data_IF_803759692674
#
_entry.id   IF_803759692674
#
_cell.length_a   1.000
_cell.length_b   1.000
_cell.length_c   1.000
_cell.angle_alpha   90.00
_cell.angle_beta   90.00
_cell.angle_gamma   90.00
#
_symmetry.space_group_name_H-M   'P 1'
#
loop_
_entity.id
_entity.type
_entity.pdbx_description
1 polymer ?
2 non-polymer ?
3 non-polymer ?
4 non-polymer ?
5 water ?
#
# COMPACT_ATOMS: atom_id res chain seq x y z
N UNK A 7 15.11 4.68 -9.50
CA UNK A 7 14.21 5.08 -10.58
C UNK A 7 14.12 3.99 -11.63
N UNK A 8 13.27 3.00 -11.37
CA UNK A 8 13.11 1.85 -12.26
C UNK A 8 12.02 2.18 -13.27
N UNK A 9 12.19 1.69 -14.50
CA UNK A 9 11.24 1.94 -15.58
C UNK A 9 10.36 0.70 -15.76
N UNK A 10 9.06 0.92 -15.82
CA UNK A 10 8.12 -0.18 -16.01
C UNK A 10 8.18 -0.68 -17.45
N UNK A 11 8.12 -2.00 -17.60
CA UNK A 11 8.15 -2.60 -18.93
C UNK A 11 7.03 -2.07 -19.82
N UNK A 12 5.94 -1.60 -19.22
CA UNK A 12 4.76 -1.23 -20.01
C UNK A 12 5.04 -0.03 -20.91
N UNK A 13 5.93 0.87 -20.49
CA UNK A 13 6.24 2.05 -21.27
C UNK A 13 6.05 3.37 -20.57
N UNK A 14 5.34 4.29 -21.22
CA UNK A 14 5.27 5.68 -20.79
C UNK A 14 4.15 5.90 -19.77
N UNK A 15 2.94 5.47 -20.09
CA UNK A 15 1.80 5.56 -19.18
C UNK A 15 1.07 4.23 -19.16
N UNK A 16 0.12 4.11 -18.24
CA UNK A 16 -0.64 2.87 -18.10
C UNK A 16 -1.41 2.57 -19.37
N UNK A 17 -1.39 1.30 -19.80
CA UNK A 17 -2.15 0.88 -20.96
C UNK A 17 -3.66 0.95 -20.73
N UNK A 18 -4.10 1.11 -19.48
CA UNK A 18 -5.52 1.21 -19.17
C UNK A 18 -6.09 2.58 -19.47
N UNK A 19 -5.25 3.60 -19.61
CA UNK A 19 -5.74 4.95 -19.85
C UNK A 19 -6.04 5.15 -21.33
N UNK A 20 -7.23 5.68 -21.61
CA UNK A 20 -7.65 5.91 -22.99
C UNK A 20 -7.12 7.22 -23.55
N UNK A 21 -7.01 8.25 -22.72
CA UNK A 21 -6.46 9.54 -23.12
C UNK A 21 -5.02 9.68 -22.65
N UNK A 22 -4.34 10.71 -23.15
CA UNK A 22 -2.98 10.98 -22.72
C UNK A 22 -2.98 11.45 -21.26
N UNK A 23 -2.00 10.97 -20.50
CA UNK A 23 -1.94 11.20 -19.07
C UNK A 23 -1.19 12.48 -18.76
N UNK A 24 -1.78 13.32 -17.92
CA UNK A 24 -1.16 14.58 -17.47
C UNK A 24 -0.95 14.50 -15.96
N UNK A 25 0.24 14.15 -15.50
CA UNK A 25 0.43 13.92 -14.05
C UNK A 25 0.17 15.15 -13.20
N UNK A 26 0.19 16.35 -13.77
CA UNK A 26 -0.01 17.56 -13.00
C UNK A 26 -1.47 17.96 -12.88
N UNK A 27 -2.32 17.44 -13.77
CA UNK A 27 -3.72 17.82 -13.81
C UNK A 27 -4.70 16.67 -13.65
N UNK A 28 -4.25 15.42 -13.74
CA UNK A 28 -5.14 14.28 -13.70
C UNK A 28 -5.08 13.58 -12.35
N UNK A 29 -6.21 12.98 -11.97
CA UNK A 29 -6.21 12.05 -10.86
C UNK A 29 -5.32 10.87 -11.18
N UNK A 30 -4.66 10.33 -10.15
CA UNK A 30 -3.65 9.31 -10.37
C UNK A 30 -3.68 8.30 -9.22
N UNK A 31 -3.01 7.17 -9.45
CA UNK A 31 -2.95 6.09 -8.48
C UNK A 31 -1.50 5.74 -8.19
N UNK A 32 -1.25 5.23 -6.99
CA UNK A 32 0.08 4.85 -6.55
C UNK A 32 -0.03 3.50 -5.84
N UNK A 33 0.76 2.53 -6.29
CA UNK A 33 0.80 1.20 -5.66
C UNK A 33 2.03 1.13 -4.76
N UNK A 34 1.80 0.87 -3.48
CA UNK A 34 2.87 0.78 -2.50
C UNK A 34 3.08 -0.69 -2.15
N UNK A 35 4.30 -1.16 -2.34
CA UNK A 35 4.66 -2.55 -2.06
C UNK A 35 5.74 -2.59 -0.98
N UNK A 36 5.47 -3.34 0.08
CA UNK A 36 6.44 -3.52 1.15
C UNK A 36 7.07 -4.90 1.11
N UNK A 37 8.39 -4.94 0.97
CA UNK A 37 9.14 -6.18 0.83
C UNK A 37 9.70 -6.56 2.19
N UNK A 38 9.73 -7.86 2.49
CA UNK A 38 10.10 -8.35 3.81
C UNK A 38 11.56 -8.73 3.91
N UNK A 39 12.44 -8.01 3.23
CA UNK A 39 13.88 -8.25 3.33
C UNK A 39 14.52 -7.22 4.26
N UNK A 49 14.02 -14.07 -3.56
CA UNK A 49 13.66 -14.64 -2.28
C UNK A 49 12.75 -13.69 -1.50
N UNK A 50 12.96 -12.40 -1.70
CA UNK A 50 12.18 -11.39 -0.99
C UNK A 50 10.73 -11.40 -1.45
N UNK A 51 9.81 -11.17 -0.50
CA UNK A 51 8.38 -11.27 -0.74
C UNK A 51 7.70 -9.95 -0.44
N UNK A 52 6.67 -9.64 -1.24
CA UNK A 52 5.89 -8.40 -1.08
C UNK A 52 4.72 -8.70 -0.15
N UNK A 53 4.91 -8.43 1.14
CA UNK A 53 3.88 -8.73 2.14
C UNK A 53 2.91 -7.58 2.36
N UNK A 54 3.27 -6.36 1.98
CA UNK A 54 2.38 -5.22 2.08
C UNK A 54 2.04 -4.75 0.67
N UNK A 55 0.75 -4.51 0.42
CA UNK A 55 0.27 -4.17 -0.91
C UNK A 55 -0.89 -3.18 -0.75
N UNK A 56 -0.59 -1.89 -0.92
CA UNK A 56 -1.57 -0.83 -0.68
C UNK A 56 -1.64 0.04 -1.93
N UNK A 57 -2.83 0.15 -2.52
CA UNK A 57 -3.08 1.04 -3.63
C UNK A 57 -3.77 2.30 -3.12
N UNK A 58 -3.24 3.46 -3.50
CA UNK A 58 -3.81 4.75 -3.12
C UNK A 58 -4.24 5.47 -4.40
N UNK A 59 -5.50 5.86 -4.46
CA UNK A 59 -6.05 6.59 -5.60
C UNK A 59 -6.37 8.01 -5.16
N UNK A 60 -5.83 8.98 -5.90
CA UNK A 60 -5.97 10.40 -5.56
C UNK A 60 -6.92 11.06 -6.53
N UNK A 61 -8.04 11.57 -6.01
CA UNK A 61 -8.98 12.35 -6.81
C UNK A 61 -8.55 13.81 -6.76
N UNK A 62 -7.97 14.30 -7.85
CA UNK A 62 -7.41 15.65 -7.87
C UNK A 62 -8.50 16.69 -7.65
N UNK A 63 -9.59 16.61 -8.43
CA UNK A 63 -10.63 17.62 -8.34
C UNK A 63 -11.18 17.72 -6.92
N UNK A 64 -11.49 16.58 -6.31
CA UNK A 64 -12.08 16.55 -4.98
C UNK A 64 -11.06 16.65 -3.87
N UNK A 65 -9.77 16.53 -4.18
CA UNK A 65 -8.71 16.58 -3.16
C UNK A 65 -8.93 15.49 -2.11
N UNK A 66 -9.13 14.26 -2.57
CA UNK A 66 -9.35 13.12 -1.70
C UNK A 66 -8.43 11.98 -2.10
N UNK A 67 -8.12 11.13 -1.13
CA UNK A 67 -7.34 9.91 -1.35
C UNK A 67 -8.04 8.75 -0.69
N UNK A 68 -8.10 7.62 -1.41
CA UNK A 68 -8.70 6.40 -0.90
C UNK A 68 -7.66 5.30 -0.92
N UNK A 69 -7.46 4.65 0.22
CA UNK A 69 -6.47 3.59 0.35
C UNK A 69 -7.17 2.23 0.25
N UNK A 70 -6.49 1.29 -0.39
CA UNK A 70 -7.01 -0.07 -0.55
C UNK A 70 -5.87 -1.03 -0.33
N UNK A 71 -5.99 -1.86 0.71
CA UNK A 71 -5.06 -2.95 0.93
C UNK A 71 -5.55 -4.17 0.16
N UNK A 72 -4.66 -4.76 -0.63
CA UNK A 72 -4.97 -5.95 -1.42
C UNK A 72 -4.54 -7.16 -0.61
N UNK A 73 -5.46 -8.00 -0.13
CA UNK A 73 -5.05 -9.19 0.63
C UNK A 73 -4.04 -10.01 -0.15
N UNK A 74 -2.92 -10.34 0.51
CA UNK A 74 -1.85 -11.05 -0.19
C UNK A 74 -2.29 -12.42 -0.66
N UNK A 75 -3.33 -13.00 -0.04
CA UNK A 75 -3.86 -14.29 -0.43
C UNK A 75 -5.08 -14.16 -1.36
N UNK A 76 -5.37 -12.96 -1.85
CA UNK A 76 -6.52 -12.76 -2.71
C UNK A 76 -6.46 -13.67 -3.93
N UNK A 77 -7.58 -14.32 -4.24
CA UNK A 77 -7.66 -15.29 -5.33
C UNK A 77 -7.93 -14.53 -6.62
N UNK A 78 -6.86 -14.29 -7.39
CA UNK A 78 -6.92 -13.44 -8.56
C UNK A 78 -6.16 -14.09 -9.71
N UNK A 79 -6.44 -13.62 -10.92
CA UNK A 79 -5.72 -14.06 -12.11
C UNK A 79 -4.38 -13.34 -12.17
N UNK A 80 -3.29 -14.11 -12.19
CA UNK A 80 -1.96 -13.58 -12.45
C UNK A 80 -1.69 -13.76 -13.95
N UNK A 81 -1.65 -12.69 -14.73
CA UNK A 81 -1.46 -12.85 -16.18
C UNK A 81 -0.29 -13.76 -16.51
N UNK A 82 -0.55 -14.77 -17.34
CA UNK A 82 0.45 -15.74 -17.71
C UNK A 82 0.71 -16.82 -16.68
N UNK A 83 -0.05 -16.85 -15.58
CA UNK A 83 0.14 -17.87 -14.55
C UNK A 83 -1.15 -18.45 -13.98
N UNK A 84 -2.32 -17.91 -14.31
CA UNK A 84 -3.57 -18.45 -13.84
C UNK A 84 -3.97 -17.90 -12.47
N UNK A 85 -5.12 -18.38 -12.01
CA UNK A 85 -5.61 -17.99 -10.70
C UNK A 85 -4.66 -18.46 -9.61
N UNK A 86 -4.34 -17.57 -8.68
CA UNK A 86 -3.36 -17.86 -7.63
C UNK A 86 -3.45 -16.76 -6.58
N UNK A 87 -2.61 -16.87 -5.54
CA UNK A 87 -2.51 -15.81 -4.54
C UNK A 87 -1.95 -14.55 -5.17
N UNK A 88 -2.54 -13.41 -4.79
CA UNK A 88 -2.09 -12.12 -5.34
C UNK A 88 -0.59 -11.93 -5.17
N UNK A 89 -0.06 -12.24 -3.98
CA UNK A 89 1.34 -11.97 -3.68
C UNK A 89 2.29 -12.76 -4.57
N UNK A 90 1.81 -13.82 -5.23
CA UNK A 90 2.69 -14.60 -6.09
C UNK A 90 3.03 -13.86 -7.38
N UNK A 91 2.26 -12.83 -7.74
CA UNK A 91 2.58 -12.04 -8.92
C UNK A 91 3.96 -11.41 -8.78
N UNK A 92 4.24 -10.80 -7.64
CA UNK A 92 5.57 -10.22 -7.42
C UNK A 92 6.64 -11.30 -7.39
N UNK A 93 6.32 -12.47 -6.83
CA UNK A 93 7.28 -13.57 -6.81
C UNK A 93 7.59 -14.05 -8.23
N UNK A 94 6.58 -14.10 -9.09
CA UNK A 94 6.77 -14.66 -10.43
C UNK A 94 7.40 -13.65 -11.38
N UNK A 95 6.98 -12.39 -11.32
CA UNK A 95 7.41 -11.41 -12.29
C UNK A 95 7.69 -10.02 -11.73
N UNK A 96 8.00 -9.93 -10.44
CA UNK A 96 8.39 -8.67 -9.86
C UNK A 96 7.32 -7.60 -9.98
N UNK A 97 7.79 -6.34 -9.92
CA UNK A 97 6.88 -5.20 -9.87
C UNK A 97 6.05 -5.12 -11.14
N UNK A 98 6.64 -5.47 -12.29
CA UNK A 98 5.91 -5.38 -13.56
C UNK A 98 4.66 -6.25 -13.53
N UNK A 99 4.79 -7.48 -13.04
CA UNK A 99 3.65 -8.39 -13.03
C UNK A 99 2.63 -8.01 -11.97
N UNK A 100 3.08 -7.47 -10.83
CA UNK A 100 2.15 -7.00 -9.82
C UNK A 100 1.29 -5.87 -10.37
N UNK A 101 1.92 -4.92 -11.06
CA UNK A 101 1.15 -3.83 -11.68
C UNK A 101 0.11 -4.39 -12.63
N UNK A 102 0.51 -5.34 -13.48
CA UNK A 102 -0.43 -5.93 -14.44
C UNK A 102 -1.57 -6.65 -13.71
N UNK A 103 -1.25 -7.36 -12.63
CA UNK A 103 -2.29 -8.06 -11.88
C UNK A 103 -3.29 -7.07 -11.27
N UNK A 104 -2.80 -5.96 -10.73
CA UNK A 104 -3.67 -4.96 -10.14
C UNK A 104 -4.56 -4.33 -11.21
N UNK A 105 -3.97 -3.96 -12.35
CA UNK A 105 -4.75 -3.30 -13.40
C UNK A 105 -5.85 -4.21 -13.93
N UNK A 106 -5.57 -5.51 -14.04
CA UNK A 106 -6.60 -6.44 -14.48
C UNK A 106 -7.63 -6.66 -13.39
N UNK A 107 -7.18 -6.77 -12.15
CA UNK A 107 -8.08 -7.05 -11.04
C UNK A 107 -9.08 -5.93 -10.83
N UNK A 108 -8.63 -4.68 -10.89
CA UNK A 108 -9.48 -3.54 -10.59
C UNK A 108 -9.86 -2.73 -11.84
N UNK A 109 -9.35 -3.10 -13.01
CA UNK A 109 -9.70 -2.42 -14.26
C UNK A 109 -9.50 -0.91 -14.13
N UNK A 110 -8.35 -0.54 -13.58
CA UNK A 110 -7.96 0.87 -13.45
C UNK A 110 -6.48 0.99 -13.77
N UNK A 111 -6.02 2.20 -14.11
CA UNK A 111 -4.59 2.41 -14.29
C UNK A 111 -3.85 2.45 -12.96
N UNK A 112 -2.68 1.83 -12.94
CA UNK A 112 -1.72 1.99 -11.86
C UNK A 112 -0.64 2.92 -12.42
N UNK A 113 -0.67 4.18 -11.99
CA UNK A 113 0.20 5.18 -12.60
C UNK A 113 1.62 5.11 -12.03
N UNK A 114 1.76 4.99 -10.72
CA UNK A 114 3.06 4.93 -10.07
C UNK A 114 3.10 3.73 -9.13
N UNK A 115 4.31 3.23 -8.91
CA UNK A 115 4.55 2.13 -8.00
C UNK A 115 5.79 2.44 -7.17
N UNK A 116 5.73 2.14 -5.88
CA UNK A 116 6.84 2.35 -4.96
C UNK A 116 7.10 1.04 -4.24
N UNK A 117 8.33 0.55 -4.34
CA UNK A 117 8.75 -0.67 -3.66
C UNK A 117 9.71 -0.30 -2.54
N UNK A 118 9.44 -0.80 -1.34
CA UNK A 118 10.20 -0.43 -0.15
C UNK A 118 10.53 -1.67 0.65
N UNK A 119 11.73 -1.69 1.24
CA UNK A 119 12.11 -2.68 2.23
C UNK A 119 11.97 -2.08 3.62
N UNK A 120 12.34 -2.86 4.64
CA UNK A 120 12.20 -2.41 6.03
C UNK A 120 13.00 -1.13 6.27
N UNK A 121 14.21 -1.05 5.71
CA UNK A 121 15.10 0.06 6.04
C UNK A 121 14.53 1.39 5.56
N UNK A 122 14.02 1.44 4.33
CA UNK A 122 13.44 2.67 3.83
C UNK A 122 12.27 3.13 4.70
N UNK A 123 11.39 2.19 5.06
CA UNK A 123 10.25 2.52 5.90
C UNK A 123 10.73 3.12 7.22
N UNK A 124 11.66 2.44 7.90
CA UNK A 124 12.16 2.94 9.18
C UNK A 124 12.78 4.32 9.04
N UNK A 125 13.61 4.50 8.01
CA UNK A 125 14.29 5.79 7.83
C UNK A 125 13.29 6.89 7.53
N UNK A 126 12.26 6.59 6.73
CA UNK A 126 11.23 7.59 6.44
C UNK A 126 10.52 8.02 7.72
N UNK A 127 10.11 7.04 8.53
CA UNK A 127 9.40 7.34 9.77
C UNK A 127 10.26 8.19 10.68
N UNK A 128 11.52 7.82 10.86
CA UNK A 128 12.41 8.54 11.77
C UNK A 128 12.71 9.94 11.25
N UNK A 129 12.85 10.10 9.93
CA UNK A 129 13.06 11.42 9.36
C UNK A 129 11.88 12.34 9.69
N UNK A 130 10.68 11.80 9.74
CA UNK A 130 9.49 12.56 10.12
C UNK A 130 9.39 12.74 11.63
N UNK A 131 10.40 12.35 12.39
CA UNK A 131 10.36 12.43 13.85
C UNK A 131 9.22 11.57 14.41
N UNK A 132 9.04 10.40 13.82
CA UNK A 132 8.03 9.46 14.25
C UNK A 132 6.66 9.78 13.68
N UNK A 133 5.78 8.78 13.73
CA UNK A 133 4.41 8.91 13.24
C UNK A 133 3.46 8.63 14.40
N UNK A 134 2.35 9.37 14.42
CA UNK A 134 1.38 9.27 15.49
C UNK A 134 0.43 8.10 15.26
N UNK A 135 0.31 7.24 16.27
CA UNK A 135 -0.60 6.10 16.23
C UNK A 135 -1.30 6.01 17.58
N UNK A 136 -2.61 5.81 17.55
CA UNK A 136 -3.39 5.57 18.77
C UNK A 136 -3.57 4.07 18.90
N UNK A 137 -2.73 3.44 19.74
CA UNK A 137 -2.82 2.02 19.99
C UNK A 137 -3.93 1.75 20.98
N UNK A 138 -4.70 0.68 20.74
CA UNK A 138 -5.91 0.43 21.52
C UNK A 138 -6.07 -1.00 22.01
N UNK A 139 -5.28 -1.95 21.52
CA UNK A 139 -5.49 -3.37 21.81
C UNK A 139 -4.32 -3.91 22.62
N UNK A 140 -4.63 -4.46 23.79
CA UNK A 140 -3.62 -5.16 24.57
C UNK A 140 -3.13 -6.41 23.85
N UNK A 141 -4.01 -7.09 23.11
CA UNK A 141 -3.60 -8.28 22.37
C UNK A 141 -2.59 -7.93 21.29
N UNK A 142 -2.78 -6.79 20.61
CA UNK A 142 -1.80 -6.34 19.62
C UNK A 142 -0.49 -5.99 20.31
N UNK A 143 -0.55 -5.29 21.44
CA UNK A 143 0.67 -4.97 22.19
C UNK A 143 1.41 -6.24 22.56
N UNK A 144 0.70 -7.25 23.04
CA UNK A 144 1.35 -8.47 23.51
C UNK A 144 1.96 -9.25 22.35
N UNK A 145 1.28 -9.28 21.20
CA UNK A 145 1.80 -10.01 20.06
C UNK A 145 3.04 -9.33 19.48
N UNK A 146 3.05 -7.99 19.47
CA UNK A 146 4.22 -7.28 18.99
C UNK A 146 5.41 -7.55 19.91
N UNK A 147 5.17 -7.64 21.21
CA UNK A 147 6.22 -8.02 22.14
C UNK A 147 6.78 -9.39 21.80
N UNK A 148 5.90 -10.36 21.53
CA UNK A 148 6.36 -11.68 21.11
C UNK A 148 7.09 -11.60 19.78
N UNK A 149 6.49 -10.94 18.79
CA UNK A 149 7.13 -10.79 17.48
C UNK A 149 8.56 -10.31 17.62
N UNK A 150 8.80 -9.32 18.46
CA UNK A 150 10.10 -8.67 18.57
C UNK A 150 10.90 -9.14 19.78
N UNK A 151 10.44 -10.19 20.46
CA UNK A 151 11.11 -10.67 21.67
C UNK A 151 11.35 -9.53 22.65
N UNK A 152 10.33 -8.67 22.80
CA UNK A 152 10.35 -7.62 23.80
C UNK A 152 11.07 -6.34 23.39
N UNK A 153 11.64 -6.27 22.18
CA UNK A 153 12.33 -5.05 21.77
C UNK A 153 11.36 -3.90 21.58
N UNK A 154 10.14 -4.18 21.13
CA UNK A 154 9.13 -3.16 20.88
C UNK A 154 7.99 -3.37 21.87
N UNK A 155 7.77 -2.38 22.73
CA UNK A 155 6.70 -2.41 23.73
C UNK A 155 5.88 -1.14 23.54
N UNK A 156 4.70 -1.28 22.96
CA UNK A 156 3.84 -0.13 22.71
C UNK A 156 2.90 0.10 23.89
N UNK A 157 2.42 1.34 24.00
CA UNK A 157 1.45 1.74 25.00
C UNK A 157 0.12 2.08 24.35
N UNK A 158 -0.96 1.82 25.07
CA UNK A 158 -2.26 2.29 24.63
C UNK A 158 -2.30 3.82 24.69
N UNK A 159 -3.15 4.41 23.86
CA UNK A 159 -3.23 5.85 23.77
C UNK A 159 -2.51 6.38 22.54
N UNK A 160 -2.47 7.71 22.46
CA UNK A 160 -1.91 8.40 21.30
C UNK A 160 -0.44 8.69 21.58
N UNK A 161 0.44 8.04 20.81
CA UNK A 161 1.88 8.20 20.99
C UNK A 161 2.55 8.24 19.64
N UNK A 162 3.76 8.81 19.62
CA UNK A 162 4.56 8.91 18.41
C UNK A 162 5.51 7.72 18.36
N UNK A 163 5.37 6.88 17.33
CA UNK A 163 6.22 5.72 17.17
C UNK A 163 7.41 6.04 16.28
N UNK A 164 8.55 5.45 16.60
CA UNK A 164 9.73 5.58 15.75
C UNK A 164 9.69 4.49 14.68
N UNK A 165 10.72 4.48 13.82
CA UNK A 165 10.72 3.55 12.71
C UNK A 165 10.61 2.10 13.15
N UNK A 166 11.37 1.72 14.18
CA UNK A 166 11.34 0.34 14.65
C UNK A 166 9.97 -0.02 15.19
N UNK A 167 9.35 0.88 15.93
CA UNK A 167 8.04 0.60 16.52
C UNK A 167 6.96 0.54 15.45
N UNK A 168 6.99 1.47 14.49
CA UNK A 168 5.98 1.48 13.43
C UNK A 168 6.13 0.25 12.54
N UNK A 169 7.37 -0.20 12.29
CA UNK A 169 7.58 -1.36 11.46
C UNK A 169 6.99 -2.62 12.09
N UNK A 170 7.23 -2.80 13.40
CA UNK A 170 6.65 -3.95 14.09
C UNK A 170 5.13 -3.88 14.09
N UNK A 171 4.58 -2.66 14.19
CA UNK A 171 3.15 -2.49 14.21
C UNK A 171 2.52 -2.93 12.89
N UNK A 172 3.15 -2.59 11.76
CA UNK A 172 2.59 -2.94 10.45
C UNK A 172 2.94 -4.36 10.02
N UNK A 173 3.75 -5.08 10.79
CA UNK A 173 4.12 -6.45 10.47
C UNK A 173 3.33 -7.50 11.25
N UNK A 174 2.94 -7.20 12.49
CA UNK A 174 2.33 -8.20 13.35
C UNK A 174 1.03 -8.73 12.73
N UNK A 175 0.74 -10.01 12.99
CA UNK A 175 -0.53 -10.58 12.54
C UNK A 175 -0.96 -11.83 13.30
N UNK A 176 -0.08 -12.45 14.11
CA UNK A 176 -0.47 -13.72 14.72
C UNK A 176 -1.65 -13.56 15.67
N UNK A 177 -1.81 -12.40 16.28
CA UNK A 177 -2.97 -12.16 17.13
C UNK A 177 -4.23 -11.85 16.32
N UNK A 178 -4.10 -11.58 15.02
CA UNK A 178 -5.27 -11.23 14.23
C UNK A 178 -4.93 -11.26 12.75
N UNK A 179 -5.94 -11.54 11.92
CA UNK A 179 -5.78 -11.85 10.51
C UNK A 179 -4.88 -10.89 9.73
N UNK A 180 -4.59 -11.24 8.48
CA UNK A 180 -3.84 -10.37 7.57
C UNK A 180 -4.65 -9.14 7.18
N UNK A 181 -5.97 -9.20 7.27
CA UNK A 181 -6.80 -8.05 6.93
C UNK A 181 -6.66 -6.95 7.98
N UNK A 182 -6.54 -7.32 9.25
CA UNK A 182 -6.26 -6.33 10.28
C UNK A 182 -4.85 -5.76 10.10
N UNK A 183 -3.91 -6.55 9.62
CA UNK A 183 -2.59 -6.02 9.31
C UNK A 183 -2.65 -4.99 8.19
N UNK A 184 -3.47 -5.25 7.16
CA UNK A 184 -3.65 -4.28 6.11
C UNK A 184 -4.26 -2.98 6.61
N UNK A 185 -5.17 -3.07 7.58
CA UNK A 185 -5.74 -1.85 8.15
C UNK A 185 -4.72 -1.10 9.01
N UNK A 186 -3.83 -1.81 9.70
CA UNK A 186 -2.75 -1.14 10.40
C UNK A 186 -1.78 -0.48 9.43
N UNK A 187 -1.60 -1.07 8.25
CA UNK A 187 -0.73 -0.46 7.25
C UNK A 187 -1.33 0.82 6.69
N UNK A 188 -2.63 0.81 6.39
CA UNK A 188 -3.28 2.03 5.90
C UNK A 188 -3.35 3.09 6.99
N UNK A 189 -3.51 2.67 8.24
CA UNK A 189 -3.47 3.61 9.37
C UNK A 189 -2.12 4.31 9.45
N UNK A 190 -1.03 3.55 9.37
CA UNK A 190 0.30 4.16 9.47
C UNK A 190 0.61 4.98 8.23
N UNK A 191 0.17 4.53 7.06
CA UNK A 191 0.41 5.28 5.84
C UNK A 191 -0.22 6.67 5.93
N UNK A 192 -1.45 6.75 6.40
CA UNK A 192 -2.12 8.05 6.54
C UNK A 192 -1.45 8.89 7.62
N UNK A 193 -0.87 8.26 8.64
CA UNK A 193 -0.13 9.00 9.66
C UNK A 193 1.17 9.56 9.09
N UNK A 194 1.82 8.83 8.19
CA UNK A 194 3.00 9.34 7.51
C UNK A 194 2.65 10.60 6.73
N UNK A 195 1.54 10.55 5.98
CA UNK A 195 1.10 11.70 5.21
C UNK A 195 0.82 12.87 6.15
N UNK A 196 0.12 12.62 7.25
CA UNK A 196 -0.19 13.69 8.20
C UNK A 196 1.08 14.31 8.77
N UNK A 197 2.08 13.50 9.07
CA UNK A 197 3.31 14.02 9.67
C UNK A 197 4.17 14.76 8.65
N UNK A 198 4.04 14.43 7.36
CA UNK A 198 4.76 15.16 6.33
C UNK A 198 4.19 16.55 6.12
N UNK A 199 2.93 16.78 6.50
CA UNK A 199 2.38 18.13 6.47
C UNK A 199 3.20 19.07 7.32
N UNK A 200 3.53 18.65 8.54
CA UNK A 200 4.32 19.46 9.47
C UNK A 200 5.81 19.24 9.24
N UNK A 201 6.26 19.60 8.05
CA UNK A 201 7.67 19.52 7.69
C UNK A 201 8.20 20.93 7.45
N UNK A 202 9.53 21.03 7.33
CA UNK A 202 10.19 22.33 7.27
C UNK A 202 9.62 23.19 6.14
N UNK A 203 9.86 22.78 4.89
CA UNK A 203 9.40 23.54 3.73
C UNK A 203 8.76 22.63 2.70
N UNK A 212 18.82 12.10 0.05
CA UNK A 212 18.33 11.10 -0.88
C UNK A 212 19.05 9.77 -0.65
N UNK A 213 19.45 9.55 0.61
CA UNK A 213 20.18 8.35 0.96
C UNK A 213 19.29 7.10 0.96
N UNK A 214 18.03 7.21 0.58
CA UNK A 214 17.14 6.06 0.55
C UNK A 214 17.38 5.15 -0.65
N UNK A 215 18.39 5.43 -1.47
CA UNK A 215 18.66 4.58 -2.62
C UNK A 215 18.98 3.16 -2.22
N UNK A 216 18.68 2.23 -3.13
CA UNK A 216 18.90 0.81 -2.88
C UNK A 216 17.88 0.25 -1.89
N UNK A 217 17.07 1.14 -1.28
CA UNK A 217 16.03 0.73 -0.36
C UNK A 217 14.63 1.09 -0.83
N UNK A 218 14.48 2.15 -1.62
CA UNK A 218 13.19 2.61 -2.12
C UNK A 218 13.29 2.71 -3.65
N UNK A 219 12.53 1.87 -4.35
CA UNK A 219 12.50 1.86 -5.80
C UNK A 219 11.11 2.31 -6.26
N UNK A 220 11.08 3.22 -7.23
CA UNK A 220 9.83 3.74 -7.75
C UNK A 220 10.01 4.12 -9.21
N UNK A 221 8.88 4.26 -9.91
CA UNK A 221 8.88 4.49 -11.35
C UNK A 221 8.77 5.97 -11.70
N UNK A 222 9.17 6.87 -10.80
CA UNK A 222 9.25 8.28 -11.11
C UNK A 222 10.46 8.86 -10.40
N UNK A 223 10.89 10.03 -10.87
CA UNK A 223 12.07 10.67 -10.32
C UNK A 223 11.73 11.39 -9.03
N UNK A 224 12.78 11.70 -8.25
CA UNK A 224 12.59 12.46 -7.02
C UNK A 224 11.94 13.81 -7.32
N UNK A 225 12.35 14.46 -8.41
CA UNK A 225 11.79 15.76 -8.74
C UNK A 225 10.28 15.68 -8.93
N UNK A 226 9.82 14.77 -9.79
CA UNK A 226 8.39 14.61 -9.99
C UNK A 226 7.67 14.27 -8.69
N UNK A 227 8.33 13.55 -7.79
CA UNK A 227 7.72 13.23 -6.50
C UNK A 227 7.50 14.49 -5.67
N UNK A 228 8.47 15.40 -5.65
CA UNK A 228 8.32 16.64 -4.90
C UNK A 228 7.17 17.47 -5.47
N UNK A 229 6.95 17.39 -6.78
CA UNK A 229 5.87 18.16 -7.39
C UNK A 229 4.50 17.76 -6.88
N UNK A 230 4.33 16.49 -6.50
CA UNK A 230 3.06 16.01 -5.99
C UNK A 230 2.90 16.25 -4.49
N UNK A 231 3.98 16.54 -3.79
CA UNK A 231 3.92 16.69 -2.33
C UNK A 231 2.90 17.73 -1.89
N UNK A 232 2.87 18.95 -2.44
CA UNK A 232 1.85 19.91 -2.00
C UNK A 232 0.44 19.39 -2.10
N UNK A 233 0.10 18.70 -3.19
CA UNK A 233 -1.25 18.16 -3.33
C UNK A 233 -1.50 17.04 -2.33
N UNK A 234 -0.52 16.15 -2.14
CA UNK A 234 -0.72 14.99 -1.27
C UNK A 234 -0.86 15.42 0.18
N UNK A 235 -0.26 16.53 0.57
CA UNK A 235 -0.26 16.98 1.95
C UNK A 235 -1.39 17.94 2.27
N UNK A 236 -2.33 18.14 1.35
CA UNK A 236 -3.42 19.09 1.56
C UNK A 236 -4.75 18.48 1.12
N UNK A 237 -4.92 17.18 1.38
CA UNK A 237 -6.15 16.50 1.00
C UNK A 237 -7.26 16.86 1.97
N UNK A 238 -8.48 16.94 1.44
CA UNK A 238 -9.65 17.24 2.26
C UNK A 238 -10.12 16.03 3.06
N UNK A 239 -9.87 14.83 2.56
CA UNK A 239 -10.35 13.62 3.20
C UNK A 239 -9.44 12.45 2.82
N UNK A 240 -9.31 11.51 3.76
CA UNK A 240 -8.62 10.24 3.52
C UNK A 240 -9.55 9.13 3.98
N UNK A 241 -9.76 8.15 3.10
CA UNK A 241 -10.67 7.06 3.38
C UNK A 241 -9.99 5.72 3.12
N UNK A 242 -10.52 4.69 3.76
CA UNK A 242 -10.05 3.33 3.59
C UNK A 242 -11.14 2.49 2.93
N UNK A 243 -10.74 1.66 1.98
CA UNK A 243 -11.63 0.71 1.34
C UNK A 243 -11.14 -0.70 1.67
N UNK A 244 -12.08 -1.63 1.78
CA UNK A 244 -11.78 -3.01 2.16
C UNK A 244 -12.47 -3.95 1.19
N UNK A 245 -11.68 -4.81 0.55
CA UNK A 245 -12.22 -5.86 -0.31
C UNK A 245 -12.65 -7.02 0.57
N UNK A 246 -13.96 -7.28 0.63
CA UNK A 246 -14.48 -8.36 1.45
C UNK A 246 -14.44 -9.67 0.67
N UNK A 247 -14.63 -10.76 1.40
CA UNK A 247 -14.58 -12.08 0.79
C UNK A 247 -14.72 -13.16 1.83
N UNK A 248 -14.38 -14.37 1.41
CA UNK A 248 -14.48 -15.54 2.27
C UNK A 248 -13.32 -16.48 1.99
N UNK A 249 -13.07 -17.36 2.95
CA UNK A 249 -11.96 -18.30 2.83
C UNK A 249 -12.26 -19.35 1.77
N UNK A 250 -11.21 -19.72 1.02
CA UNK A 250 -11.31 -20.73 -0.03
C UNK A 250 -10.08 -21.61 0.07
N UNK A 251 -10.26 -22.83 0.59
CA UNK A 251 -9.15 -23.72 0.92
C UNK A 251 -9.44 -25.11 0.37
N UNK A 252 -9.42 -25.27 -0.95
CA UNK A 252 -9.74 -26.57 -1.55
C UNK A 252 -8.84 -27.70 -1.08
N UNK A 253 -7.53 -27.62 -1.39
CA UNK A 253 -6.57 -28.68 -1.10
C UNK A 253 -5.38 -28.10 -0.34
N UNK A 254 -5.57 -27.82 0.94
CA UNK A 254 -4.47 -27.42 1.81
C UNK A 254 -3.74 -26.17 1.37
N UNK A 255 -4.35 -25.34 0.53
CA UNK A 255 -3.79 -24.04 0.16
C UNK A 255 -4.86 -22.99 0.39
N UNK A 256 -4.52 -21.97 1.19
CA UNK A 256 -5.49 -20.96 1.56
C UNK A 256 -5.50 -19.83 0.54
N UNK A 257 -6.69 -19.54 0.02
CA UNK A 257 -6.94 -18.35 -0.79
C UNK A 257 -8.07 -17.55 -0.16
N UNK A 258 -8.11 -16.26 -0.48
CA UNK A 258 -9.18 -15.37 -0.04
C UNK A 258 -9.97 -14.99 -1.29
N UNK A 259 -11.11 -15.66 -1.50
CA UNK A 259 -11.96 -15.34 -2.63
C UNK A 259 -12.70 -14.03 -2.37
N UNK A 260 -12.69 -13.16 -3.36
CA UNK A 260 -13.25 -11.83 -3.22
C UNK A 260 -14.75 -11.81 -3.50
N UNK A 261 -15.49 -11.09 -2.67
CA UNK A 261 -16.90 -10.86 -2.94
C UNK A 261 -17.04 -10.04 -4.21
N UNK A 262 -17.66 -10.65 -5.24
CA UNK A 262 -17.68 -10.03 -6.56
C UNK A 262 -18.53 -8.77 -6.60
N UNK A 263 -19.56 -8.67 -5.74
CA UNK A 263 -20.34 -7.44 -5.69
C UNK A 263 -19.55 -6.31 -5.05
N UNK A 264 -18.84 -6.60 -3.96
CA UNK A 264 -18.00 -5.58 -3.35
C UNK A 264 -16.84 -5.21 -4.27
N UNK A 265 -16.27 -6.20 -4.96
CA UNK A 265 -15.20 -5.93 -5.91
C UNK A 265 -15.67 -4.95 -6.99
N UNK A 266 -16.87 -5.19 -7.55
CA UNK A 266 -17.40 -4.30 -8.58
C UNK A 266 -17.64 -2.91 -8.02
N UNK A 267 -18.22 -2.80 -6.83
CA UNK A 267 -18.44 -1.50 -6.21
C UNK A 267 -17.13 -0.75 -6.04
N UNK A 268 -16.08 -1.46 -5.60
CA UNK A 268 -14.77 -0.84 -5.44
C UNK A 268 -14.23 -0.38 -6.80
N UNK A 269 -14.32 -1.26 -7.80
CA UNK A 269 -13.84 -0.90 -9.13
C UNK A 269 -14.53 0.36 -9.63
N UNK A 270 -15.86 0.41 -9.54
CA UNK A 270 -16.59 1.59 -9.97
C UNK A 270 -16.14 2.84 -9.21
N UNK A 271 -15.94 2.71 -7.90
CA UNK A 271 -15.56 3.87 -7.10
C UNK A 271 -14.17 4.38 -7.49
N UNK A 272 -13.23 3.48 -7.76
CA UNK A 272 -11.89 3.90 -8.13
C UNK A 272 -11.84 4.38 -9.57
N UNK A 273 -12.61 3.76 -10.47
CA UNK A 273 -12.69 4.24 -11.84
C UNK A 273 -13.25 5.66 -11.88
N UNK A 274 -14.34 5.90 -11.16
CA UNK A 274 -14.90 7.25 -11.10
C UNK A 274 -13.90 8.23 -10.47
N UNK A 275 -13.16 7.77 -9.46
CA UNK A 275 -12.17 8.64 -8.81
C UNK A 275 -11.04 9.01 -9.76
N UNK A 276 -10.71 8.12 -10.70
CA UNK A 276 -9.61 8.34 -11.63
C UNK A 276 -10.06 8.95 -12.95
N UNK A 277 -11.36 9.19 -13.12
CA UNK A 277 -11.84 9.78 -14.35
C UNK A 277 -11.95 8.82 -15.51
N UNK A 278 -12.29 7.56 -15.25
CA UNK A 278 -12.43 6.57 -16.31
C UNK A 278 -13.79 5.90 -16.21
#
# INVERSE_FOLDING_TARGET
MASKEAHVSLARGEQSVKRIKEFDPGKDSFSVLLLGIDAREKNGETVDQARSDANVLVTFNRKEKTAKMLSIPRDAYVNIPGHGYDKFTHAHAYGGVDLTVKTVEEMLDIPVDYVVESNFTAFEDVVNELNGVKVTVKSDKVIQQIKKDTKGKVVLQKGTHTLDGEEALAYVRTRKADSDLLRGQRQMEVLSAIIDKSKSLSSIPAYDDIVDTMGQNLKMNLSLKDAIGLFPFITSLKSVESIQLTGYDYEPAGVYYFKLNQQKLQEVKKELQNDLGVLEHHHHHH
#
